data_IF_137158686144
#
_entry.id   IF_137158686144
#
_cell.length_a   1.000
_cell.length_b   1.000
_cell.length_c   1.000
_cell.angle_alpha   90.00
_cell.angle_beta   90.00
_cell.angle_gamma   90.00
#
_symmetry.space_group_name_H-M   'P 1'
#
loop_
_entity.id
_entity.type
_entity.pdbx_description
1 polymer ?
#
# COMPACT_ATOMS: atom_id res chain seq x y z
N UNK A 1 -31.97 10.59 -68.83
CA UNK A 1 -32.07 11.45 -67.61
C UNK A 1 -31.06 10.09 -66.38
N UNK A 2 -29.50 10.76 -66.11
CA UNK A 2 -28.91 10.51 -65.43
C UNK A 2 -29.31 10.79 -63.62
N UNK A 3 -29.47 9.31 -63.05
CA UNK A 3 -29.53 9.82 -61.41
C UNK A 3 -28.23 9.87 -61.02
N UNK A 4 -27.59 10.36 -60.05
CA UNK A 4 -25.83 10.82 -59.82
C UNK A 4 -26.39 10.16 -58.31
N UNK A 5 -25.89 8.97 -57.75
CA UNK A 5 -25.84 8.74 -56.69
C UNK A 5 -24.75 8.71 -56.39
N UNK A 6 -24.73 9.91 -55.03
CA UNK A 6 -23.57 10.45 -54.59
C UNK A 6 -23.32 9.27 -52.57
N UNK A 7 -22.42 8.65 -53.10
CA UNK A 7 -22.01 7.80 -52.24
C UNK A 7 -20.87 8.48 -50.93
N UNK A 8 -22.33 8.71 -50.01
CA UNK A 8 -21.36 9.49 -48.87
C UNK A 8 -20.26 8.17 -48.32
N UNK A 9 -18.88 8.70 -48.63
CA UNK A 9 -17.91 7.80 -47.38
C UNK A 9 -18.26 8.40 -46.38
N UNK A 10 -18.69 7.73 -45.32
CA UNK A 10 -18.77 7.87 -43.96
C UNK A 10 -17.36 6.96 -43.54
N UNK A 11 -16.68 8.31 -43.26
CA UNK A 11 -14.92 8.16 -42.63
C UNK A 11 -15.46 7.94 -41.02
N UNK A 12 -15.16 6.13 -41.08
CA UNK A 12 -15.32 6.12 -39.61
C UNK A 12 -13.72 6.59 -38.53
N UNK A 13 -13.73 7.79 -38.13
CA UNK A 13 -12.63 8.10 -37.54
C UNK A 13 -12.62 7.11 -36.24
N UNK A 14 -11.55 5.99 -36.00
CA UNK A 14 -11.21 4.91 -34.98
C UNK A 14 -10.37 5.71 -34.36
N UNK A 15 -10.42 6.34 -33.24
CA UNK A 15 -9.97 7.50 -31.99
C UNK A 15 -9.63 5.90 -31.07
N UNK A 16 -8.17 6.49 -31.09
CA UNK A 16 -7.77 4.96 -30.05
C UNK A 16 -8.04 6.00 -28.76
N UNK A 17 -9.36 5.20 -28.12
CA UNK A 17 -9.56 5.28 -26.30
C UNK A 17 -8.04 5.01 -25.81
N UNK A 18 -7.57 5.91 -25.07
CA UNK A 18 -6.79 5.51 -23.87
C UNK A 18 -6.69 4.34 -23.08
N UNK A 19 -5.70 3.31 -23.74
CA UNK A 19 -6.22 2.15 -22.93
C UNK A 19 -5.78 3.00 -21.64
N UNK A 20 -6.75 2.62 -20.35
CA UNK A 20 -6.62 3.22 -19.18
C UNK A 20 -6.08 2.00 -18.52
N UNK A 21 -4.45 2.05 -18.07
CA UNK A 21 -4.03 0.89 -17.61
C UNK A 21 -4.51 1.55 -16.32
N UNK A 22 -4.80 0.22 -16.06
CA UNK A 22 -5.44 0.05 -14.34
C UNK A 22 -4.42 -0.36 -13.14
N UNK A 23 -3.56 0.63 -13.08
CA UNK A 23 -3.30 1.02 -11.84
C UNK A 23 -3.09 0.29 -10.71
N UNK A 24 -2.49 -0.46 -10.04
CA UNK A 24 -3.10 -0.88 -8.61
C UNK A 24 -2.83 -0.03 -7.05
N UNK A 25 -2.31 0.89 -7.71
CA UNK A 25 -1.84 2.03 -7.00
C UNK A 25 -2.10 3.51 -7.26
N UNK A 26 -3.17 4.34 -6.37
CA UNK A 26 -3.26 5.56 -7.02
C UNK A 26 -2.54 6.38 -6.47
N UNK A 27 -1.64 7.24 -7.78
CA UNK A 27 -0.10 8.33 -7.16
C UNK A 27 -1.04 9.07 -6.40
N UNK A 28 -0.57 9.43 -5.46
CA UNK A 28 -0.20 11.11 -4.34
C UNK A 28 1.08 11.28 -3.84
N UNK A 29 0.65 12.40 -3.23
CA UNK A 29 2.10 13.63 -2.53
C UNK A 29 1.77 14.27 -1.21
N UNK A 30 1.53 12.64 -0.27
CA UNK A 30 1.22 13.57 1.34
C UNK A 30 2.71 13.63 1.93
N UNK A 31 2.58 14.55 2.26
CA UNK A 31 3.98 14.85 3.09
C UNK A 31 3.84 14.50 4.43
N UNK A 32 4.63 13.17 5.15
CA UNK A 32 4.49 12.68 6.29
C UNK A 32 4.83 13.92 7.30
N UNK A 33 3.57 14.11 8.74
CA UNK A 33 4.13 14.87 9.63
C UNK A 33 4.93 14.13 10.72
N UNK A 34 5.97 15.31 11.50
CA UNK A 34 7.30 14.79 12.26
C UNK A 34 6.43 14.45 13.43
N UNK A 35 5.24 14.70 13.56
CA UNK A 35 4.61 14.87 15.20
C UNK A 35 3.87 13.31 15.67
N UNK A 36 3.55 12.25 14.35
CA UNK A 36 3.28 10.82 14.90
C UNK A 36 3.95 9.86 15.04
N UNK A 37 3.40 9.48 16.43
CA UNK A 37 4.31 7.94 16.94
C UNK A 37 3.85 6.93 17.04
N UNK A 38 4.52 6.08 17.01
CA UNK A 38 3.74 4.39 16.77
C UNK A 38 4.71 3.71 17.86
N UNK A 39 3.99 2.85 18.31
CA UNK A 39 4.49 1.52 19.15
C UNK A 39 5.84 0.85 18.74
N UNK A 40 6.34 -0.12 19.14
CA UNK A 40 7.24 -0.93 18.52
C UNK A 40 7.03 -2.41 19.36
N UNK A 41 7.41 -3.68 18.99
CA UNK A 41 7.28 -4.76 19.70
C UNK A 41 7.47 -5.01 21.44
N UNK A 42 7.99 -3.85 21.92
CA UNK A 42 8.49 -3.83 22.94
C UNK A 42 7.57 -2.92 23.87
N UNK A 43 5.81 -2.19 23.47
CA UNK A 43 5.52 -1.18 23.52
C UNK A 43 6.56 -0.08 23.95
N UNK A 44 7.20 0.32 23.07
CA UNK A 44 8.24 1.45 23.03
C UNK A 44 7.76 2.39 22.00
N UNK A 45 7.54 3.80 22.51
CA UNK A 45 7.25 5.18 21.57
C UNK A 45 8.43 5.36 20.25
N UNK A 46 8.12 5.29 19.26
CA UNK A 46 9.47 5.18 18.18
C UNK A 46 8.40 6.32 17.29
N UNK A 47 8.78 7.87 17.26
CA UNK A 47 8.76 8.97 16.05
C UNK A 47 8.99 8.09 14.83
N UNK A 48 7.78 8.33 14.06
CA UNK A 48 7.63 8.00 12.78
C UNK A 48 8.90 8.20 11.84
N UNK A 49 9.75 8.87 12.07
CA UNK A 49 10.28 9.80 11.00
C UNK A 49 11.95 8.74 11.61
N UNK A 50 11.96 8.54 12.63
CA UNK A 50 13.07 7.43 13.49
C UNK A 50 12.62 6.15 12.80
N UNK A 51 11.58 5.82 12.08
CA UNK A 51 11.29 4.54 11.89
C UNK A 51 11.66 4.50 10.17
N UNK A 52 11.29 5.58 9.40
CA UNK A 52 11.58 5.83 7.84
C UNK A 52 12.49 6.11 7.58
N UNK A 53 13.66 5.79 7.36
CA UNK A 53 14.89 6.50 6.79
C UNK A 53 14.73 7.17 5.60
N UNK A 54 15.31 8.36 5.47
CA UNK A 54 14.88 9.12 4.55
C UNK A 54 15.45 9.15 3.50
N UNK A 55 16.42 7.72 2.98
CA UNK A 55 16.85 6.85 2.02
C UNK A 55 16.50 5.70 1.01
N UNK A 56 15.72 4.81 2.40
CA UNK A 56 14.63 3.65 2.00
C UNK A 56 13.71 4.05 0.86
N UNK A 57 13.23 3.07 0.60
CA UNK A 57 11.77 2.74 -0.10
C UNK A 57 10.72 1.80 0.88
N UNK A 58 9.52 2.11 0.93
CA UNK A 58 9.05 1.44 1.94
C UNK A 58 7.59 1.03 0.98
N UNK A 59 7.14 -0.33 1.56
CA UNK A 59 5.98 -0.62 1.45
C UNK A 59 5.12 -0.45 2.92
N UNK A 60 3.82 0.27 3.26
CA UNK A 60 3.71 0.52 4.29
C UNK A 60 2.13 0.05 4.42
N UNK A 61 1.65 -1.06 5.37
CA UNK A 61 0.75 -1.92 5.19
C UNK A 61 -0.42 -1.89 6.42
N UNK A 62 -1.47 -1.15 6.41
CA UNK A 62 -2.39 -1.08 7.53
C UNK A 62 -3.28 -2.25 7.64
N UNK A 63 -3.31 -2.91 9.21
CA UNK A 63 -4.10 -4.06 9.35
C UNK A 63 -4.73 -3.74 10.57
N UNK A 64 -5.17 -5.22 11.04
CA UNK A 64 -5.78 -5.36 11.95
C UNK A 64 -6.21 -7.28 12.24
N UNK A 65 -6.09 -7.55 13.70
CA UNK A 65 -6.19 -9.05 14.00
C UNK A 65 -7.57 -9.51 13.30
N UNK A 66 -8.71 -8.24 13.34
CA UNK A 66 -10.06 -9.02 13.15
C UNK A 66 -10.90 -8.68 11.71
N UNK A 67 -9.51 -8.04 11.26
CA UNK A 67 -10.00 -8.11 9.79
C UNK A 67 -9.26 -9.19 8.61
N UNK A 68 -10.47 -10.04 8.09
CA UNK A 68 -10.45 -10.93 7.18
C UNK A 68 -9.51 -10.76 5.63
N UNK A 69 -9.57 -9.91 5.05
CA UNK A 69 -8.98 -9.70 4.21
C UNK A 69 -7.18 -8.97 4.11
N UNK A 70 -6.79 -8.27 5.76
CA UNK A 70 -5.58 -8.14 5.82
C UNK A 70 -5.33 -9.84 6.15
N UNK A 71 -5.55 -10.47 6.90
CA UNK A 71 -4.97 -11.94 6.98
C UNK A 71 -4.36 -12.61 5.84
N UNK A 72 -5.36 -12.01 4.86
CA UNK A 72 -5.39 -13.01 3.27
C UNK A 72 -3.92 -12.69 2.76
N UNK A 73 -3.99 -11.53 2.52
CA UNK A 73 -2.53 -10.47 2.01
C UNK A 73 -1.22 -10.47 2.95
N UNK A 74 -1.48 -10.64 4.23
CA UNK A 74 0.24 -10.96 5.44
C UNK A 74 1.37 -12.21 4.87
N UNK A 75 0.58 -13.33 3.90
CA UNK A 75 1.66 -14.22 3.60
C UNK A 75 2.32 -13.18 2.29
N UNK A 76 1.73 -12.33 1.60
CA UNK A 76 2.11 -11.99 0.18
C UNK A 76 3.13 -10.62 0.72
N UNK A 77 2.62 -10.14 1.73
CA UNK A 77 3.38 -8.95 2.02
C UNK A 77 4.72 -9.70 3.10
N UNK A 78 4.82 -10.57 3.29
CA UNK A 78 5.77 -11.38 3.85
C UNK A 78 7.10 -12.14 3.11
N UNK A 79 6.38 -12.50 1.54
CA UNK A 79 7.48 -13.01 0.27
C UNK A 79 7.74 -11.86 0.06
N UNK A 80 7.25 -10.93 -0.64
CA UNK A 80 7.41 -9.62 -1.02
C UNK A 80 8.96 -9.25 0.19
N UNK A 81 8.85 -9.46 1.15
CA UNK A 81 10.13 -8.57 2.30
C UNK A 81 11.37 -9.13 2.02
N UNK A 82 11.06 -10.82 1.66
CA UNK A 82 11.65 -11.89 1.48
C UNK A 82 12.68 -11.84 0.06
N UNK A 83 11.85 -11.85 -0.92
CA UNK A 83 12.15 -11.59 -2.51
C UNK A 83 13.44 -10.19 -2.26
N UNK A 84 12.51 -9.07 -1.75
CA UNK A 84 12.94 -7.66 -2.04
C UNK A 84 14.41 -6.84 -0.98
N UNK A 85 15.16 -7.33 -1.08
CA UNK A 85 16.41 -6.99 -0.06
C UNK A 85 16.06 -5.14 0.23
N UNK A 86 16.47 -4.53 -0.89
CA UNK A 86 16.08 -3.13 -1.10
C UNK A 86 14.50 -2.33 -0.97
N UNK A 87 13.70 -3.22 -0.57
CA UNK A 87 12.33 -2.93 -0.23
C UNK A 87 12.17 -3.27 1.13
N UNK A 88 11.97 -2.05 1.69
CA UNK A 88 11.22 -2.14 3.44
C UNK A 88 9.74 -2.60 3.11
N UNK A 89 9.20 -3.76 3.82
CA UNK A 89 7.90 -3.93 3.88
C UNK A 89 7.80 -4.11 5.86
N UNK A 90 6.98 -3.15 6.18
CA UNK A 90 6.55 -2.59 7.30
C UNK A 90 4.78 -2.86 7.65
N UNK A 91 4.69 -3.18 8.49
CA UNK A 91 3.15 -3.59 8.40
C UNK A 91 2.40 -2.76 9.99
N UNK A 92 1.62 -2.16 9.88
CA UNK A 92 0.83 -1.00 10.80
C UNK A 92 -0.26 -1.44 11.37
N UNK A 93 -0.13 -1.90 12.65
CA UNK A 93 -1.69 -2.51 13.20
C UNK A 93 -2.40 -1.07 14.09
N UNK A 94 -3.87 -1.28 13.83
CA UNK A 94 -4.75 -0.17 14.02
C UNK A 94 -5.53 -0.76 14.99
N UNK A 95 -5.06 -2.66 15.53
CA UNK A 95 -6.01 -3.04 16.74
C UNK A 95 -5.90 -2.31 18.01
N UNK A 96 -7.18 -2.32 18.85
CA UNK A 96 -6.77 -1.86 20.45
C UNK A 96 -6.42 -3.14 21.25
N UNK A 97 -6.38 -4.62 20.72
CA UNK A 97 -5.95 -5.85 21.42
C UNK A 97 -4.53 -5.06 21.87
N UNK A 98 -3.86 -6.16 22.77
CA UNK A 98 -2.86 -5.80 23.34
C UNK A 98 -1.76 -5.89 22.47
N UNK A 99 -0.33 -5.30 22.65
CA UNK A 99 0.72 -6.05 21.52
C UNK A 99 1.05 -6.90 21.96
N UNK A 100 1.19 -7.41 22.41
CA UNK A 100 1.49 -9.09 23.09
C UNK A 100 -0.06 -10.18 22.43
N UNK A 101 -1.02 -9.76 22.61
CA UNK A 101 -2.04 -10.46 21.39
C UNK A 101 -1.71 -10.46 19.95
N UNK A 102 -1.17 -9.40 19.70
CA UNK A 102 -1.21 -8.76 18.52
C UNK A 102 0.67 -9.95 17.63
N UNK A 103 1.18 -9.52 18.09
CA UNK A 103 2.35 -10.17 17.83
C UNK A 103 2.07 -12.05 18.13
N UNK A 104 1.29 -12.55 19.52
CA UNK A 104 0.96 -13.71 18.91
C UNK A 104 0.24 -14.70 17.87
N UNK A 105 -0.81 -13.23 17.53
CA UNK A 105 -1.65 -13.66 16.20
C UNK A 105 -0.58 -13.84 14.82
N UNK A 106 0.41 -12.55 14.58
CA UNK A 106 1.40 -12.92 13.86
C UNK A 106 2.41 -14.20 13.66
N UNK A 107 2.76 -14.58 14.64
CA UNK A 107 3.46 -15.99 15.33
C UNK A 107 2.32 -16.87 14.62
N UNK A 108 0.94 -17.16 15.43
CA UNK A 108 0.82 -18.30 14.69
C UNK A 108 0.06 -18.26 13.64
N UNK A 109 0.38 -17.32 12.85
CA UNK A 109 -0.04 -17.30 11.17
C UNK A 109 1.62 -17.11 10.20
N UNK A 110 2.40 -17.65 11.02
CA UNK A 110 4.04 -17.28 10.25
C UNK A 110 4.01 -16.46 9.62
N UNK A 111 3.82 -15.34 10.23
CA UNK A 111 3.80 -14.37 9.70
C UNK A 111 4.58 -13.04 10.83
N UNK A 112 5.45 -13.25 11.70
CA UNK A 112 6.02 -13.04 12.44
C UNK A 112 7.75 -12.28 12.13
N UNK A 113 8.28 -12.61 10.65
CA UNK A 113 9.27 -11.85 9.79
C UNK A 113 8.76 -10.63 9.83
N UNK A 114 7.59 -9.89 9.44
CA UNK A 114 7.00 -8.91 8.83
C UNK A 114 7.35 -7.83 9.61
N UNK A 115 7.92 -6.93 9.96
CA UNK A 115 8.53 -5.62 10.60
C UNK A 115 7.43 -5.19 11.29
N UNK A 116 6.62 -4.93 12.51
CA UNK A 116 5.27 -4.59 12.93
C UNK A 116 5.21 -3.47 13.80
N UNK A 117 4.95 -2.42 13.94
CA UNK A 117 4.45 -1.49 14.33
C UNK A 117 3.13 -1.37 14.81
N UNK A 118 2.51 -0.18 15.90
CA UNK A 118 1.19 -0.66 16.51
C UNK A 118 0.58 0.99 16.44
N UNK A 119 -0.39 1.47 15.92
CA UNK A 119 -1.06 2.59 15.91
C UNK A 119 -2.32 2.52 16.35
N UNK A 120 -2.37 2.02 17.91
CA UNK A 120 -3.31 1.61 18.64
C UNK A 120 -4.10 2.92 19.00
N UNK A 121 -3.83 4.48 19.14
CA UNK A 121 -4.85 5.26 18.87
C UNK A 121 -5.42 5.45 17.55
N UNK A 122 -4.59 4.68 16.46
CA UNK A 122 -5.16 5.51 14.93
C UNK A 122 -4.43 6.89 14.86
N UNK A 123 -3.81 7.36 15.54
CA UNK A 123 -3.24 8.89 15.17
C UNK A 123 -2.72 8.44 13.47
N UNK A 124 -2.02 7.75 13.03
CA UNK A 124 -1.41 8.06 11.96
C UNK A 124 -1.98 7.64 10.87
N UNK A 125 -3.45 6.52 11.29
CA UNK A 125 -4.42 6.12 10.19
C UNK A 125 -5.11 7.11 10.07
N UNK A 126 -5.59 7.91 10.77
CA UNK A 126 -6.79 8.96 10.84
C UNK A 126 -6.13 10.13 10.15
N UNK A 127 -4.80 10.46 10.92
CA UNK A 127 -4.39 11.90 9.69
C UNK A 127 -3.84 11.67 8.29
N UNK A 128 -4.18 10.49 8.24
CA UNK A 128 -3.78 10.13 6.71
C UNK A 128 -5.50 10.03 5.78
N UNK A 129 -6.55 10.53 6.86
CA UNK A 129 -8.04 10.20 6.18
C UNK A 129 -8.17 8.85 5.17
N UNK A 130 -7.48 7.78 5.77
CA UNK A 130 -7.46 6.24 5.14
C UNK A 130 -9.18 6.03 5.58
N UNK A 131 -10.12 4.99 4.32
CA UNK A 131 -10.98 5.16 5.10
C UNK A 131 -11.30 3.85 5.41
N UNK A 132 -10.50 2.65 5.35
CA UNK A 132 -10.18 1.18 5.50
C UNK A 132 -9.14 0.83 5.51
N UNK A 133 -9.26 -0.48 6.07
CA UNK A 133 -8.10 -1.81 5.90
C UNK A 133 -8.57 -2.95 4.95
N UNK A 134 -7.75 -3.29 4.53
CA UNK A 134 -6.23 -3.29 4.39
C UNK A 134 -5.97 -2.11 3.63
N UNK A 135 -5.31 -1.21 3.45
CA UNK A 135 -4.31 0.04 2.94
C UNK A 135 -3.26 -0.21 2.90
N UNK A 136 -1.95 -0.02 1.36
CA UNK A 136 -0.87 -0.31 1.64
C UNK A 136 -0.75 0.85 1.46
N UNK A 137 0.42 1.67 1.10
CA UNK A 137 1.19 3.07 1.50
C UNK A 137 2.60 3.05 0.76
N UNK A 138 3.33 3.30 -0.79
CA UNK A 138 4.19 3.49 -0.80
C UNK A 138 4.99 4.93 -0.17
N UNK A 139 5.92 4.36 0.54
CA UNK A 139 6.55 6.00 0.68
C UNK A 139 8.20 6.20 0.39
N UNK A 140 8.73 7.44 -0.05
CA UNK A 140 10.39 7.31 -0.46
C UNK A 140 10.21 8.82 0.18
N UNK A 141 11.83 9.00 0.75
CA UNK A 141 11.57 10.60 1.35
C UNK A 141 10.66 11.04 2.47
N UNK A 142 9.99 10.30 3.08
CA UNK A 142 9.19 10.71 4.03
C UNK A 142 8.19 11.31 3.33
N UNK A 143 8.01 10.84 2.21
CA UNK A 143 6.78 11.11 1.03
C UNK A 143 5.71 10.02 1.05
N UNK A 144 4.40 10.21 1.54
CA UNK A 144 4.17 9.08 0.94
C UNK A 144 3.57 9.18 -0.37
N UNK A 145 3.85 8.56 -1.92
CA UNK A 145 3.85 8.60 -3.03
C UNK A 145 2.84 7.89 -3.81
N UNK A 146 2.04 6.81 -3.09
CA UNK A 146 0.98 6.06 -3.66
C UNK A 146 0.45 5.46 -2.77
N UNK A 147 -0.79 5.07 -2.71
CA UNK A 147 -1.96 4.18 -1.85
C UNK A 147 -2.62 3.08 -3.07
N UNK A 148 -2.56 2.24 -2.40
CA UNK A 148 -3.79 1.02 -2.99
C UNK A 148 -4.70 1.00 -1.15
N UNK A 149 -6.20 0.95 -1.51
CA UNK A 149 -6.74 0.47 -0.79
C UNK A 149 -7.91 -1.32 -0.98
N UNK A 150 -7.78 -1.75 -0.01
CA UNK A 150 -8.03 -3.30 -0.44
C UNK A 150 -7.05 -3.70 -0.59
N UNK A 151 -7.24 -5.29 -0.72
CA UNK A 151 -6.74 -6.00 -0.68
C UNK A 151 -5.26 -6.22 -1.45
N UNK A 152 -3.79 -6.21 -1.00
CA UNK A 152 -2.52 -6.32 -1.55
C UNK A 152 -2.65 -7.93 -2.10
N UNK A 153 -2.21 -8.10 -3.59
CA UNK A 153 -2.13 -9.47 -3.73
C UNK A 153 -0.32 -9.27 -4.48
N UNK A 154 0.85 -9.93 -3.94
CA UNK A 154 2.20 -9.91 -4.37
C UNK A 154 2.60 -10.71 -5.50
N UNK A 155 2.53 -9.95 -6.64
CA UNK A 155 2.73 -11.25 -8.02
C UNK A 155 4.13 -10.03 -9.14
N UNK A 156 4.58 -10.38 -10.21
CA UNK A 156 5.15 -9.96 -11.00
C UNK A 156 4.63 -7.76 -11.55
N UNK A 157 3.42 -8.38 -11.70
CA UNK A 157 3.22 -6.90 -12.00
C UNK A 157 2.72 -5.83 -10.91
N UNK A 158 2.48 -6.64 -9.78
CA UNK A 158 2.40 -5.49 -8.38
C UNK A 158 3.55 -5.01 -8.43
N UNK A 159 5.12 -6.02 -8.62
CA UNK A 159 6.55 -5.70 -7.88
C UNK A 159 7.19 -4.35 -9.32
N UNK A 160 6.28 -4.85 -10.48
CA UNK A 160 6.79 -3.90 -11.65
C UNK A 160 5.94 -2.51 -11.30
N UNK A 161 4.59 -2.70 -10.65
CA UNK A 161 3.92 -1.10 -10.43
C UNK A 161 5.02 -0.66 -9.18
N UNK A 162 5.16 -1.06 -8.21
CA UNK A 162 5.42 -0.82 -7.19
C UNK A 162 7.18 0.08 -7.26
N UNK A 163 8.13 -0.52 -8.45
CA UNK A 163 9.75 -0.35 -8.77
C UNK A 163 9.12 0.92 -9.43
N UNK A 164 7.77 1.27 -10.56
CA UNK A 164 7.70 2.50 -11.70
C UNK A 164 7.27 3.46 -10.27
N UNK A 165 6.66 3.59 -9.33
CA UNK A 165 6.58 4.56 -8.34
C UNK A 165 8.26 4.97 -7.58
N UNK A 166 8.84 4.12 -7.39
CA UNK A 166 10.37 4.55 -6.72
C UNK A 166 11.32 4.86 -7.60
N UNK A 167 11.06 4.75 -9.09
CA UNK A 167 12.14 5.29 -10.16
C UNK A 167 11.74 6.77 -10.28
#
# INVERSE_FOLDING_TARGET
MFNSLKYLLILLIIIPFPSQSNSLFQKIDIKLKNNIVLNDKNNIEKKLFNILDFNSKYVVNFWATWCIPCKKELPDLKKMKIDNKDLKVLIISIDKKSIKDQLNFLKKNKVNELTAYFDQNMTFFRSLKLRGIPTTLLIKQQKIIAKKEGIFSYNQNSLEQINNFFN
#
